data_IF_530960607620
#
_entry.id   IF_530960607620
#
_cell.length_a   1.000
_cell.length_b   1.000
_cell.length_c   1.000
_cell.angle_alpha   90.00
_cell.angle_beta   90.00
_cell.angle_gamma   90.00
#
_symmetry.space_group_name_H-M   'P 1'
#
loop_
_entity.id
_entity.type
_entity.pdbx_description
1 polymer ?
#
# COMPACT_ATOMS: atom_id res chain seq x y z
N UNK A 1 8.14 6.05 26.48
CA UNK A 1 6.75 5.12 26.08
C UNK A 1 6.56 6.60 24.55
N UNK A 2 6.91 7.53 24.51
CA UNK A 2 6.47 8.42 23.38
C UNK A 2 6.52 7.79 21.86
N UNK A 3 7.75 6.79 21.83
CA UNK A 3 8.13 6.65 20.35
C UNK A 3 7.09 5.53 20.18
N UNK A 4 6.92 4.67 21.02
CA UNK A 4 6.07 3.34 20.81
C UNK A 4 4.58 4.31 20.22
N UNK A 5 3.89 4.80 21.34
CA UNK A 5 2.55 5.52 21.12
C UNK A 5 2.46 6.25 20.12
N UNK A 6 3.39 7.26 19.02
CA UNK A 6 3.42 7.72 18.42
C UNK A 6 3.53 7.21 17.09
N UNK A 7 4.20 5.79 17.30
CA UNK A 7 4.51 4.67 15.57
C UNK A 7 3.32 3.87 15.67
N UNK A 8 2.34 3.33 16.58
CA UNK A 8 1.31 2.61 16.80
C UNK A 8 -0.17 4.02 16.52
N UNK A 9 -0.14 4.64 17.03
CA UNK A 9 -1.28 6.12 16.47
C UNK A 9 -0.75 6.18 14.96
N UNK A 10 0.30 6.00 14.05
CA UNK A 10 0.61 6.25 13.25
C UNK A 10 0.40 5.57 12.12
N UNK A 11 0.63 4.06 12.75
CA UNK A 11 0.05 2.80 12.00
C UNK A 11 -1.44 2.61 11.77
N UNK A 12 -2.05 3.13 13.04
CA UNK A 12 -3.79 2.71 13.17
C UNK A 12 -4.06 3.76 11.93
N UNK A 13 -3.77 5.37 11.78
CA UNK A 13 -4.67 6.43 11.60
C UNK A 13 -3.77 6.02 9.92
N UNK A 14 -3.63 5.50 9.34
CA UNK A 14 -3.04 5.16 8.10
C UNK A 14 -3.97 4.30 7.36
N UNK A 15 -4.47 3.39 8.31
CA UNK A 15 -5.52 2.20 7.59
C UNK A 15 -6.60 2.98 6.69
N UNK A 16 -7.50 3.55 7.79
CA UNK A 16 -8.36 4.78 6.75
C UNK A 16 -8.21 5.23 5.63
N UNK A 17 -6.99 5.67 5.51
CA UNK A 17 -6.69 6.03 4.72
C UNK A 17 -6.24 5.43 3.13
N UNK A 18 -6.25 4.70 3.63
CA UNK A 18 -5.27 3.21 2.43
C UNK A 18 -6.50 2.80 1.87
N UNK A 19 -7.44 2.60 2.32
CA UNK A 19 -8.87 2.20 1.97
C UNK A 19 -9.48 3.02 1.15
N UNK A 20 -9.70 4.30 1.41
CA UNK A 20 -10.50 5.41 0.60
C UNK A 20 -10.25 5.21 -1.20
N UNK A 21 -8.83 5.16 -1.47
CA UNK A 21 -8.61 5.15 -2.85
C UNK A 21 -8.74 3.80 -2.92
N UNK A 22 -8.35 2.80 -2.48
CA UNK A 22 -8.46 1.05 -2.59
C UNK A 22 -10.33 1.15 -3.02
N UNK A 23 -11.02 1.72 -2.04
CA UNK A 23 -12.53 1.79 -2.80
C UNK A 23 -13.10 2.33 -4.01
N UNK A 24 -12.44 3.67 -3.55
CA UNK A 24 -13.41 4.29 -4.71
C UNK A 24 -12.56 4.49 -5.98
N UNK A 25 -10.99 3.79 -6.27
CA UNK A 25 -10.32 4.19 -7.58
C UNK A 25 -9.86 2.68 -7.57
N UNK A 26 -10.46 1.57 -7.23
CA UNK A 26 -9.73 0.46 -7.07
C UNK A 26 -7.61 0.44 -6.66
N UNK A 27 -7.31 1.60 -6.26
CA UNK A 27 -5.93 1.47 -6.28
C UNK A 27 -5.50 1.66 -4.66
N UNK A 28 -4.52 0.27 -4.34
CA UNK A 28 -4.31 0.37 -3.24
C UNK A 28 -2.89 1.34 -2.63
N UNK A 29 -2.77 2.04 -1.58
CA UNK A 29 -2.62 2.28 -1.09
C UNK A 29 -1.13 2.01 0.15
N UNK A 30 -1.51 0.67 0.46
CA UNK A 30 -0.26 -0.19 1.33
C UNK A 30 -0.68 -1.47 0.89
N UNK A 31 0.58 -2.06 1.42
CA UNK A 31 0.43 -3.33 1.45
C UNK A 31 -0.71 -4.37 1.17
N UNK A 32 -1.10 -4.19 2.79
CA UNK A 32 -2.48 -4.89 3.43
C UNK A 32 -3.81 -4.07 2.52
N UNK A 33 -4.00 -3.13 2.02
CA UNK A 33 -4.55 -2.54 0.91
C UNK A 33 -4.86 -3.32 -0.24
N UNK A 34 -3.52 -3.96 -0.84
CA UNK A 34 -3.38 -4.31 -2.10
C UNK A 34 -3.73 -5.66 -1.83
N UNK A 35 -3.39 -6.67 -0.71
CA UNK A 35 -4.29 -7.77 -0.67
C UNK A 35 -5.50 -7.54 -0.17
N UNK A 36 -6.30 -6.67 0.49
CA UNK A 36 -7.77 -6.35 0.92
C UNK A 36 -8.15 -6.56 -0.49
N UNK A 37 -7.89 -5.99 -1.68
CA UNK A 37 -8.14 -5.42 -3.05
C UNK A 37 -8.16 -7.08 -3.87
N UNK A 38 -7.04 -8.14 -3.85
CA UNK A 38 -7.03 -9.11 -3.97
C UNK A 38 -8.03 -9.98 -3.53
N UNK A 39 -8.05 -10.10 -2.22
CA UNK A 39 -9.21 -10.77 -1.37
C UNK A 39 -10.95 -10.36 -2.03
N UNK A 40 -11.15 -9.33 -2.05
CA UNK A 40 -12.22 -8.07 -2.80
C UNK A 40 -12.81 -9.06 -4.04
N UNK A 41 -11.80 -9.03 -5.00
CA UNK A 41 -11.93 -9.47 -6.95
C UNK A 41 -12.15 -11.23 -6.77
N UNK A 42 -11.62 -11.80 -5.69
CA UNK A 42 -11.64 -13.38 -5.42
C UNK A 42 -12.98 -13.52 -5.37
N UNK A 43 -13.78 -12.61 -4.08
CA UNK A 43 -14.98 -12.62 -3.67
C UNK A 43 -15.74 -11.76 -5.01
N UNK A 44 -15.96 -11.57 -5.68
CA UNK A 44 -16.37 -11.10 -6.79
C UNK A 44 -16.89 -9.73 -6.83
N UNK A 45 -16.30 -9.33 -6.17
CA UNK A 45 -16.22 -7.47 -5.60
C UNK A 45 -15.41 -6.46 -6.30
N UNK A 46 -15.35 -6.10 -7.77
CA UNK A 46 -14.61 -5.00 -8.03
C UNK A 46 -14.19 -3.78 -7.38
N UNK A 47 -13.70 -3.07 -6.78
CA UNK A 47 -13.37 -1.77 -6.03
C UNK A 47 -12.72 -1.25 -7.39
N UNK A 48 -13.78 0.18 -7.19
CA UNK A 48 -13.61 1.54 -8.17
C UNK A 48 -14.81 2.51 -8.15
N UNK A 49 -14.87 3.01 -9.03
CA UNK A 49 -15.95 4.30 -9.07
C UNK A 49 -17.28 3.47 -9.70
N UNK A 50 -17.28 2.62 -9.96
CA UNK A 50 -18.83 1.73 -10.20
C UNK A 50 -19.32 1.24 -8.87
N UNK A 51 -18.38 0.84 -7.68
CA UNK A 51 -18.91 0.05 -6.64
C UNK A 51 -19.73 0.74 -5.72
N UNK A 52 -19.87 1.99 -5.82
CA UNK A 52 -20.56 2.88 -5.26
C UNK A 52 -22.64 2.87 -6.67
N UNK A 53 -22.27 2.50 -7.84
CA UNK A 53 -23.54 2.52 -8.38
C UNK A 53 -24.28 1.04 -8.35
N UNK A 54 -22.92 0.07 -8.38
CA UNK A 54 -23.69 -1.42 -8.50
C UNK A 54 -24.13 -2.07 -6.86
N UNK A 55 -23.25 -1.40 -6.07
CA UNK A 55 -23.37 -1.83 -4.32
C UNK A 55 -23.74 -0.63 -3.81
N UNK A 56 -24.18 0.30 -3.89
CA UNK A 56 -24.70 1.50 -2.79
C UNK A 56 -24.40 1.20 -1.40
N UNK A 57 -25.01 0.11 -0.78
CA UNK A 57 -24.84 -0.31 0.49
C UNK A 57 -23.32 -0.52 0.97
N UNK A 58 -22.40 -0.84 0.11
CA UNK A 58 -21.17 -1.66 0.49
C UNK A 58 -20.12 -0.71 1.32
N UNK A 59 -20.17 0.98 0.86
CA UNK A 59 -18.90 1.72 1.02
C UNK A 59 -19.04 2.01 2.56
N UNK A 60 -20.71 2.64 2.73
CA UNK A 60 -21.31 2.41 3.88
C UNK A 60 -20.92 1.34 4.81
N UNK A 61 -21.29 -0.01 4.38
CA UNK A 61 -21.24 -0.99 5.38
C UNK A 61 -19.38 -1.03 5.67
N UNK A 62 -18.64 -0.94 5.05
CA UNK A 62 -17.41 -1.03 5.19
C UNK A 62 -16.48 -0.45 5.99
N UNK A 63 -17.34 0.87 6.24
CA UNK A 63 -17.08 1.86 6.80
C UNK A 63 -17.56 1.95 8.46
N UNK A 64 -18.59 1.02 8.24
CA UNK A 64 -19.31 0.84 9.78
C UNK A 64 -18.19 -0.45 10.29
N UNK A 65 -17.74 -1.24 9.52
CA UNK A 65 -16.76 -2.13 10.14
C UNK A 65 -15.71 -2.01 10.40
N UNK A 66 -14.67 -0.89 9.65
CA UNK A 66 -13.60 -0.34 10.26
C UNK A 66 -14.08 0.20 11.12
N UNK A 67 -14.85 1.49 11.44
CA UNK A 67 -15.07 2.06 12.68
C UNK A 67 -15.35 0.62 13.99
N UNK A 68 -16.18 -0.36 13.98
CA UNK A 68 -16.29 -1.24 14.42
C UNK A 68 -15.15 -1.92 14.88
N UNK A 69 -13.96 -2.48 13.99
CA UNK A 69 -13.08 -2.82 13.79
C UNK A 69 -12.18 -2.47 15.07
N UNK A 70 -11.81 -0.74 14.66
CA UNK A 70 -10.65 0.20 15.39
C UNK A 70 -11.13 -0.26 17.27
N UNK A 71 -12.68 -0.38 17.33
CA UNK A 71 -13.23 -0.35 19.02
C UNK A 71 -12.73 -1.88 19.09
N UNK A 72 -13.33 -3.08 18.33
CA UNK A 72 -12.72 -4.70 18.58
C UNK A 72 -10.94 -4.34 19.16
N UNK A 73 -10.40 -3.61 17.51
CA UNK A 73 -9.10 -3.92 17.91
C UNK A 73 -8.55 -3.16 19.51
N UNK A 74 -9.53 -1.83 20.01
CA UNK A 74 -8.82 -1.43 21.19
C UNK A 74 -9.15 -2.62 22.14
N UNK A 75 -10.53 -3.02 22.73
CA UNK A 75 -10.26 -3.96 23.56
C UNK A 75 -9.91 -5.31 23.26
N UNK A 76 -9.46 -6.10 21.94
CA UNK A 76 -8.87 -7.16 21.92
C UNK A 76 -7.32 -6.68 22.46
N UNK A 77 -6.71 -5.49 21.86
CA UNK A 77 -5.40 -5.14 22.50
C UNK A 77 -5.12 -5.50 23.78
N UNK A 78 -6.20 -4.68 24.89
CA UNK A 78 -5.83 -4.29 25.66
C UNK A 78 -5.96 -5.86 26.45
N UNK A 79 -6.83 -6.73 26.17
CA UNK A 79 -6.71 -8.84 26.90
C UNK A 79 -5.84 -9.41 26.12
N UNK A 80 -5.32 -9.07 24.89
CA UNK A 80 -4.48 -10.16 24.25
C UNK A 80 -2.89 -9.10 24.21
N UNK A 81 -2.56 -8.62 24.73
CA UNK A 81 -1.23 -8.18 25.06
C UNK A 81 -0.48 -8.73 26.01
N UNK A 82 -0.59 -9.11 27.00
CA UNK A 82 -0.19 -10.13 27.61
C UNK A 82 0.26 -11.51 27.02
N UNK A 83 -0.48 -12.14 26.04
CA UNK A 83 -0.35 -13.25 25.33
C UNK A 83 0.65 -12.82 24.26
N UNK A 84 0.69 -11.98 23.22
CA UNK A 84 1.51 -11.08 22.38
C UNK A 84 2.58 -10.91 22.87
N UNK A 85 2.89 -10.47 24.12
CA UNK A 85 4.19 -10.33 24.38
C UNK A 85 5.07 -11.29 25.01
N UNK A 86 4.33 -12.47 25.47
CA UNK A 86 5.15 -13.82 25.82
C UNK A 86 5.75 -14.71 24.18
N UNK A 87 4.55 -14.08 23.37
CA UNK A 87 4.95 -14.65 21.67
C UNK A 87 6.10 -14.23 21.20
N UNK A 88 6.19 -12.80 21.13
CA UNK A 88 7.82 -11.91 20.57
C UNK A 88 9.24 -12.54 21.65
N UNK A 89 8.83 -13.00 22.75
CA UNK A 89 9.82 -13.62 23.23
C UNK A 89 10.40 -14.91 22.83
N UNK A 90 9.44 -15.52 22.14
CA UNK A 90 10.39 -16.81 21.48
C UNK A 90 11.27 -16.48 20.29
N UNK A 91 12.13 -17.29 20.79
CA UNK A 91 12.99 -17.02 19.92
C UNK A 91 13.45 -17.24 18.49
N UNK A 92 13.78 -16.96 17.29
CA UNK A 92 13.39 -16.25 16.08
C UNK A 92 14.20 -17.56 15.29
N UNK A 93 14.78 -18.44 15.68
CA UNK A 93 14.20 -19.90 15.35
C UNK A 93 13.63 -20.32 15.19
N UNK A 94 12.90 -20.62 16.00
CA UNK A 94 11.23 -21.70 16.20
C UNK A 94 10.14 -20.51 15.32
N UNK A 95 10.35 -19.37 15.49
CA UNK A 95 9.23 -18.24 15.13
C UNK A 95 9.23 -18.20 13.40
N UNK A 96 10.43 -18.06 12.89
CA UNK A 96 10.78 -17.91 11.20
C UNK A 96 10.22 -19.21 10.57
N UNK A 97 10.56 -20.29 10.91
CA UNK A 97 10.07 -21.28 10.19
C UNK A 97 8.58 -21.59 10.13
N UNK A 98 7.49 -21.25 10.93
CA UNK A 98 6.19 -21.11 11.59
C UNK A 98 5.39 -20.30 10.71
N UNK A 99 6.42 -18.96 10.57
CA UNK A 99 5.86 -18.19 9.75
C UNK A 99 6.12 -18.17 8.43
N UNK A 100 7.01 -18.99 7.92
CA UNK A 100 7.50 -19.70 6.53
C UNK A 100 5.93 -20.43 6.15
N UNK A 101 5.92 -21.40 7.14
CA UNK A 101 4.88 -22.93 6.98
C UNK A 101 3.33 -21.88 6.19
N UNK A 102 2.70 -20.65 7.22
CA UNK A 102 1.77 -20.16 7.40
C UNK A 102 2.10 -19.07 5.79
N UNK A 103 3.35 -18.59 5.05
CA UNK A 103 3.07 -18.15 4.21
C UNK A 103 3.10 -18.95 2.92
N UNK A 104 3.52 -20.15 2.89
CA UNK A 104 3.68 -21.06 2.28
C UNK A 104 1.86 -21.69 2.11
N UNK A 105 1.24 -22.22 3.07
CA UNK A 105 -0.29 -21.87 2.70
C UNK A 105 -0.59 -20.79 2.20
N UNK A 106 -0.47 -19.43 2.42
CA UNK A 106 -0.96 -18.66 2.23
C UNK A 106 -0.89 -18.47 0.66
N UNK A 107 -0.05 -18.26 0.17
CA UNK A 107 0.44 -18.58 -1.32
C UNK A 107 -0.47 -19.66 -2.25
N UNK A 108 -0.31 -20.91 -1.25
CA UNK A 108 -1.24 -21.78 -1.65
C UNK A 108 -2.61 -21.70 -2.07
N UNK A 109 -3.09 -20.97 -0.96
CA UNK A 109 -4.72 -20.45 -0.64
C UNK A 109 -5.43 -19.54 -1.85
N UNK A 110 -4.26 -19.10 -2.50
CA UNK A 110 -4.38 -17.62 -3.52
C UNK A 110 -4.78 -18.67 -5.02
N UNK A 111 -5.69 -19.67 -4.77
CA UNK A 111 -6.11 -20.06 -6.53
C UNK A 111 -5.63 -21.56 -6.11
N UNK A 112 -5.66 -22.09 -5.11
CA UNK A 112 -5.39 -23.48 -5.36
C UNK A 112 -4.06 -24.40 -6.24
N UNK A 113 -3.25 -23.52 -6.23
CA UNK A 113 -2.36 -23.62 -7.28
C UNK A 113 -0.95 -24.10 -7.32
N UNK A 114 -0.43 -24.98 -7.02
CA UNK A 114 0.82 -25.71 -6.45
C UNK A 114 2.34 -25.03 -7.16
N UNK A 115 1.80 -24.26 -8.58
CA UNK A 115 2.78 -23.62 -9.39
C UNK A 115 3.27 -21.70 -8.37
N UNK A 116 1.89 -21.70 -7.52
CA UNK A 116 2.19 -20.50 -6.65
C UNK A 116 3.95 -20.64 -5.93
N UNK A 117 3.38 -21.76 -5.22
CA UNK A 117 4.69 -22.30 -4.70
C UNK A 117 5.96 -22.23 -5.27
N UNK A 118 5.79 -22.98 -6.45
CA UNK A 118 7.33 -22.66 -7.16
C UNK A 118 7.55 -21.85 -7.03
N UNK A 119 6.70 -20.37 -7.69
CA UNK A 119 7.10 -19.40 -7.86
C UNK A 119 7.62 -18.01 -6.62
N UNK A 120 7.27 -18.91 -5.62
CA UNK A 120 7.15 -18.19 -4.24
C UNK A 120 8.66 -18.07 -3.83
N UNK A 121 8.99 -19.17 -3.56
CA UNK A 121 10.37 -19.50 -3.34
C UNK A 121 11.64 -18.89 -4.19
N UNK A 122 12.06 -18.97 -5.53
CA UNK A 122 12.49 -17.96 -6.17
C UNK A 122 12.38 -16.28 -5.85
N UNK A 123 11.19 -16.01 -6.31
CA UNK A 123 10.63 -14.53 -5.80
C UNK A 123 11.21 -14.02 -4.44
N UNK A 124 10.97 -15.56 -3.52
CA UNK A 124 11.00 -14.93 -2.13
C UNK A 124 12.54 -15.04 -1.74
N UNK A 125 13.71 -15.45 -2.41
CA UNK A 125 15.12 -15.37 -2.46
C UNK A 125 15.33 -13.92 -3.10
N UNK A 126 14.60 -13.48 -4.25
CA UNK A 126 15.24 -12.51 -5.16
C UNK A 126 15.06 -11.03 -4.44
N UNK A 127 13.60 -11.16 -3.39
CA UNK A 127 13.28 -10.38 -2.61
C UNK A 127 13.91 -9.83 -1.70
N UNK A 128 14.58 -11.12 -1.12
CA UNK A 128 15.60 -11.47 0.41
C UNK A 128 16.69 -10.15 -0.26
N UNK A 129 17.92 -10.88 -1.37
CA UNK A 129 18.51 -10.07 -1.88
C UNK A 129 18.13 -8.31 -2.16
N UNK A 130 17.04 -8.15 -2.59
CA UNK A 130 16.77 -6.73 -2.31
C UNK A 130 16.71 -5.55 -1.03
N UNK A 131 15.84 -7.12 -0.58
CA UNK A 131 15.87 -6.04 1.29
C UNK A 131 17.53 -5.76 1.36
N UNK A 132 18.58 -6.97 0.75
CA UNK A 132 20.16 -6.51 1.36
C UNK A 132 20.47 -5.13 0.72
N UNK A 133 19.98 -5.04 -0.29
CA UNK A 133 20.29 -3.81 -0.91
C UNK A 133 19.74 -2.24 -0.61
N UNK A 134 19.16 -2.05 0.40
CA UNK A 134 17.82 -1.58 1.04
C UNK A 134 16.98 -0.73 -0.04
N UNK A 135 15.88 -1.71 -1.11
CA UNK A 135 15.51 -1.40 -1.53
C UNK A 135 13.92 -1.48 -0.76
N UNK A 136 12.67 -0.66 -1.01
CA UNK A 136 11.94 -0.45 -0.27
C UNK A 136 10.75 -1.75 -0.74
N UNK A 137 10.63 -2.89 -0.40
CA UNK A 137 10.34 -4.14 -0.70
C UNK A 137 8.32 -3.72 -0.62
N UNK A 138 7.86 -3.04 -0.30
CA UNK A 138 6.42 -2.57 -0.23
C UNK A 138 6.46 -1.73 -1.41
N UNK A 139 6.68 -0.79 -2.03
CA UNK A 139 6.48 -0.28 -2.97
C UNK A 139 6.67 -0.74 -4.23
N UNK A 140 7.72 -2.06 -3.95
CA UNK A 140 7.78 -3.24 -5.03
C UNK A 140 6.55 -3.90 -5.73
N UNK A 141 6.06 -4.54 -4.26
CA UNK A 141 4.82 -5.08 -4.12
C UNK A 141 3.78 -4.49 -4.72
N UNK A 142 3.43 -3.45 -4.16
CA UNK A 142 2.50 -2.47 -4.82
C UNK A 142 2.79 -1.99 -6.25
N UNK A 143 3.39 -2.05 -6.54
CA UNK A 143 4.05 -1.84 -8.06
C UNK A 143 4.08 -3.35 -9.03
N UNK A 144 4.23 -4.33 -8.38
CA UNK A 144 3.64 -5.59 -9.07
C UNK A 144 2.05 -6.04 -9.25
N UNK A 145 1.48 -5.45 -8.35
CA UNK A 145 -0.25 -5.45 -8.60
C UNK A 145 -0.52 -4.48 -9.12
N UNK A 146 -0.06 -3.33 -8.99
CA UNK A 146 -1.07 -1.94 -10.55
C UNK A 146 -0.05 -2.51 -11.56
N UNK A 147 0.86 -2.87 -12.09
CA UNK A 147 1.41 -2.94 -13.23
C UNK A 147 0.18 -3.37 -14.28
N UNK A 148 -0.08 -4.65 -14.41
CA UNK A 148 -0.95 -5.04 -15.11
C UNK A 148 -2.31 -4.08 -15.18
N UNK A 149 -2.70 -3.32 -13.75
CA UNK A 149 -3.89 -2.25 -13.81
C UNK A 149 -3.42 -1.25 -15.04
N UNK A 150 -2.16 -0.23 -14.89
CA UNK A 150 -1.60 0.61 -15.47
C UNK A 150 -1.50 0.17 -16.76
N UNK A 151 -1.04 -1.14 -17.14
CA UNK A 151 -1.05 -1.58 -18.32
C UNK A 151 -1.95 -1.50 -19.41
N UNK A 152 -3.60 -2.28 -18.52
CA UNK A 152 -4.78 -2.32 -19.27
C UNK A 152 -5.59 -1.30 -19.24
N UNK A 153 -5.17 -0.25 -18.38
CA UNK A 153 -5.62 1.02 -18.22
C UNK A 153 -5.32 2.28 -19.79
N UNK A 154 -4.03 2.05 -19.74
CA UNK A 154 -3.12 2.90 -20.54
C UNK A 154 -3.93 2.36 -22.08
N UNK A 155 -3.36 0.61 -22.13
CA UNK A 155 -3.93 0.46 -23.66
C UNK A 155 -5.63 1.06 -23.93
N UNK A 156 -6.60 0.96 -22.70
CA UNK A 156 -7.48 1.48 -22.81
C UNK A 156 -7.93 2.95 -23.27
N UNK A 157 -7.08 3.72 -22.37
CA UNK A 157 -6.59 4.99 -23.13
C UNK A 157 -6.27 5.34 -24.09
N UNK A 158 -5.47 4.72 -24.70
CA UNK A 158 -4.77 4.55 -26.14
C UNK A 158 -5.90 4.52 -26.84
N UNK A 159 -6.49 3.28 -27.06
CA UNK A 159 -7.59 2.67 -27.71
C UNK A 159 -8.46 3.73 -28.05
N UNK A 160 -8.89 4.51 -27.32
CA UNK A 160 -9.86 5.25 -26.91
C UNK A 160 -9.95 6.90 -27.90
N UNK A 161 -8.25 6.71 -27.53
CA UNK A 161 -7.51 8.47 -28.32
C UNK A 161 -6.90 7.91 -29.69
N UNK A 162 -7.32 6.84 -30.29
CA UNK A 162 -6.55 6.02 -31.61
C UNK A 162 -5.11 6.19 -31.61
N UNK A 163 -4.23 5.91 -30.34
CA UNK A 163 -2.52 5.87 -30.26
C UNK A 163 -2.11 6.97 -29.78
N UNK A 164 -2.93 8.36 -29.67
CA UNK A 164 -2.62 9.88 -29.11
C UNK A 164 -2.31 9.86 -27.71
N UNK A 165 -1.13 10.53 -26.90
CA UNK A 165 -1.33 10.49 -25.63
C UNK A 165 -1.60 11.85 -25.73
N UNK A 166 -1.57 12.96 -26.32
CA UNK A 166 -2.57 13.96 -26.25
C UNK A 166 -3.40 14.07 -25.09
N UNK A 167 -4.51 13.35 -24.72
CA UNK A 167 -5.48 13.24 -23.95
C UNK A 167 -5.09 13.35 -22.52
N UNK A 168 -3.66 13.13 -22.09
CA UNK A 168 -2.85 13.68 -20.87
C UNK A 168 -2.58 14.82 -20.87
N UNK A 169 -2.45 16.10 -21.75
CA UNK A 169 -2.39 17.25 -21.44
C UNK A 169 -3.41 17.54 -21.62
N UNK A 170 -4.66 17.54 -22.49
CA UNK A 170 -5.83 18.19 -23.05
C UNK A 170 -6.91 18.49 -22.25
N UNK A 171 -6.67 17.09 -20.76
CA UNK A 171 -7.34 17.00 -19.76
C UNK A 171 -7.01 17.26 -18.69
N UNK A 172 -7.99 18.51 -17.84
CA UNK A 172 -6.94 19.16 -16.83
C UNK A 172 -7.03 18.11 -15.57
N UNK A 173 -8.18 17.14 -15.63
CA UNK A 173 -7.59 16.20 -14.61
C UNK A 173 -6.35 15.09 -14.74
N UNK A 174 -6.36 15.25 -15.62
CA UNK A 174 -5.16 14.22 -16.15
C UNK A 174 -3.79 15.73 -16.27
N UNK A 175 -4.00 16.46 -16.40
CA UNK A 175 -2.53 17.57 -16.36
C UNK A 175 -2.20 17.44 -14.75
N UNK A 176 -3.53 18.10 -14.32
CA UNK A 176 -3.09 17.78 -12.87
C UNK A 176 -2.25 16.97 -11.98
N UNK A 177 -2.99 15.58 -12.29
CA UNK A 177 -2.20 14.52 -11.63
C UNK A 177 -0.92 14.32 -12.42
N UNK A 178 -0.48 14.51 -13.82
CA UNK A 178 0.64 14.67 -14.32
C UNK A 178 2.33 15.51 -13.71
N UNK A 179 1.02 17.31 -13.69
CA UNK A 179 1.97 18.02 -12.87
C UNK A 179 2.46 17.60 -11.08
N UNK A 180 1.06 16.81 -10.62
CA UNK A 180 1.65 16.45 -9.12
C UNK A 180 2.80 15.28 -9.21
N UNK A 181 2.77 14.32 -10.09
CA UNK A 181 4.05 13.56 -10.49
C UNK A 181 5.05 13.73 -10.53
N UNK A 182 5.31 15.15 -11.57
CA UNK A 182 6.25 15.67 -11.59
C UNK A 182 6.97 16.15 -10.47
N UNK A 183 5.90 17.39 -9.69
CA UNK A 183 6.56 17.80 -8.65
C UNK A 183 6.84 16.38 -7.65
N UNK A 184 6.60 15.85 -7.17
CA UNK A 184 7.04 14.69 -6.29
C UNK A 184 8.18 14.49 -6.86
N UNK A 185 8.45 13.75 -7.98
CA UNK A 185 9.90 13.00 -8.66
C UNK A 185 10.48 14.87 -7.99
N UNK A 186 10.32 15.63 -8.67
CA UNK A 186 11.30 16.25 -8.54
C UNK A 186 11.57 16.88 -7.15
N UNK A 187 10.77 16.92 -6.10
CA UNK A 187 10.49 16.97 -4.63
C UNK A 187 11.46 16.23 -4.01
N UNK A 188 10.89 14.52 -4.06
CA UNK A 188 12.48 13.55 -4.47
C UNK A 188 13.99 13.32 -4.75
N UNK A 189 13.66 13.97 -5.76
CA UNK A 189 14.88 14.15 -6.19
C UNK A 189 16.29 14.95 -5.28
N UNK A 190 17.50 13.99 -5.14
CA UNK A 190 18.66 15.02 -4.67
C UNK A 190 19.42 16.63 -4.72
N UNK A 191 19.00 16.70 -5.40
CA UNK A 191 19.08 18.20 -6.15
C UNK A 191 18.18 19.10 -5.42
N UNK A 192 16.51 18.78 -4.74
CA UNK A 192 15.57 19.81 -4.59
C UNK A 192 15.82 19.41 -3.07
N UNK A 193 16.39 18.53 -2.41
CA UNK A 193 16.43 17.99 -0.89
C UNK A 193 17.49 19.11 -0.85
N UNK A 194 18.85 19.42 -1.49
CA UNK A 194 20.37 19.57 -1.09
C UNK A 194 20.23 21.31 -1.41
N UNK A 195 19.03 21.73 -2.04
CA UNK A 195 18.96 22.84 -2.47
C UNK A 195 18.01 24.06 -1.28
N UNK A 196 16.63 23.22 -0.62
CA UNK A 196 15.92 23.23 0.23
C UNK A 196 16.82 23.22 1.63
N UNK A 197 17.36 22.09 1.69
CA UNK A 197 18.45 22.62 3.04
C UNK A 197 19.33 24.09 3.48
N UNK A 198 20.16 24.11 2.22
CA UNK A 198 20.71 25.59 1.68
C UNK A 198 19.96 26.48 2.31
N UNK A 199 18.74 26.32 1.61
CA UNK A 199 17.61 27.67 1.55
C UNK A 199 17.18 28.00 3.16
N UNK A 200 16.50 26.65 3.73
CA UNK A 200 15.98 26.93 5.25
C UNK A 200 17.56 27.26 6.57
N UNK A 201 18.72 26.78 5.90
CA UNK A 201 19.76 27.11 6.62
C UNK A 201 20.30 28.68 6.37
N UNK A 202 19.89 29.71 5.19
CA UNK A 202 20.16 30.71 4.94
C UNK A 202 19.00 31.61 5.69
N UNK A 203 17.58 31.54 5.92
CA UNK A 203 16.31 31.91 6.81
C UNK A 203 16.54 31.86 8.13
N UNK A 204 16.66 30.47 8.45
CA UNK A 204 17.87 30.61 9.73
C UNK A 204 18.51 31.38 10.27
N UNK A 205 19.86 31.64 9.49
CA UNK A 205 20.87 32.30 9.65
C UNK A 205 20.55 34.18 9.78
N UNK A 206 19.04 34.12 9.17
CA UNK A 206 18.84 35.80 8.86
C UNK A 206 17.74 35.87 10.34
N UNK A 207 17.05 35.10 10.78
CA UNK A 207 16.56 35.00 11.92
C UNK A 207 17.17 35.54 12.89
N UNK A 208 18.18 34.74 13.57
CA UNK A 208 19.60 35.23 14.58
C UNK A 208 20.08 36.49 15.00
N UNK A 209 20.06 37.42 13.50
CA UNK A 209 20.45 38.95 13.63
C UNK A 209 19.32 39.73 13.48
#
# INVERSE_FOLDING_TARGET
MQGVIAAETANNACIGGAIIPLLSLGIPGSPPAAMLLGALVLHGIQPGPMLSIERPEFIPMVSAIIFLSTIAMWILGMFLIKFVVKVIKISPSLFMPIVGMLCFMGAYALGLKVFNLYLMVPIGIFCYFLGKMDYPIAPLVIGVILGPMVDQNLRRGLMVSQGSLMPLITRPFALMLVIVIVLMFVSQSRIYKATMAKLTSAILRKKKR
#
